data_IF_102818618331
#
_entry.id   IF_102818618331
#
_cell.length_a   1.000
_cell.length_b   1.000
_cell.length_c   1.000
_cell.angle_alpha   90.00
_cell.angle_beta   90.00
_cell.angle_gamma   90.00
#
_symmetry.space_group_name_H-M   'P 1'
#
loop_
_entity.id
_entity.type
_entity.pdbx_description
1 polymer ?
#
# COMPACT_ATOMS: atom_id res chain seq x y z
N UNK A 1 2.71 -12.06 -2.57
CA UNK A 1 2.21 -11.52 -2.95
C UNK A 1 2.58 -10.14 -3.96
N UNK A 2 3.25 -9.12 -2.77
CA UNK A 2 4.17 -7.77 -3.06
C UNK A 2 4.72 -7.94 -4.74
N UNK A 3 5.74 -8.53 -4.72
CA UNK A 3 6.28 -8.71 -5.96
C UNK A 3 5.85 -8.58 -7.24
N UNK A 4 4.91 -9.13 -7.64
CA UNK A 4 4.34 -8.99 -8.58
C UNK A 4 3.72 -7.43 -8.94
N UNK A 5 3.29 -6.42 -8.19
CA UNK A 5 2.55 -5.69 -7.90
C UNK A 5 3.73 -4.59 -8.27
N UNK A 6 4.86 -4.70 -7.38
CA UNK A 6 6.08 -3.78 -7.55
C UNK A 6 6.82 -4.31 -9.31
N UNK A 7 6.85 -5.19 -9.63
CA UNK A 7 7.42 -5.54 -11.23
C UNK A 7 6.34 -4.62 -12.44
N UNK A 8 5.01 -4.46 -11.64
CA UNK A 8 4.25 -3.76 -12.51
C UNK A 8 4.41 -2.56 -12.44
N UNK A 9 4.30 -2.33 -11.03
CA UNK A 9 4.59 -0.87 -10.97
C UNK A 9 5.40 -0.20 -11.82
N UNK A 10 6.71 -0.97 -11.88
CA UNK A 10 7.78 -0.45 -12.18
C UNK A 10 8.26 -0.35 -13.95
N UNK A 11 7.29 -1.13 -14.36
CA UNK A 11 7.15 -0.85 -15.87
C UNK A 11 6.30 -0.20 -16.26
N UNK A 12 5.72 0.51 -15.53
CA UNK A 12 4.41 1.69 -16.15
C UNK A 12 5.32 2.59 -15.84
N UNK A 13 4.55 3.96 -16.64
CA UNK A 13 4.71 4.90 -16.63
C UNK A 13 4.96 5.72 -15.45
N UNK A 14 6.03 6.80 -15.04
CA UNK A 14 5.61 6.98 -13.65
C UNK A 14 4.20 7.53 -13.37
N UNK A 15 3.47 8.44 -13.91
CA UNK A 15 2.32 8.95 -13.73
C UNK A 15 0.87 7.57 -13.47
N UNK A 16 1.71 6.83 -14.34
CA UNK A 16 0.54 5.65 -14.13
C UNK A 16 0.56 5.01 -13.32
N UNK A 17 2.26 4.50 -12.51
CA UNK A 17 2.40 3.66 -11.60
C UNK A 17 2.16 4.47 -10.07
N UNK A 18 2.03 5.85 -10.17
CA UNK A 18 1.40 6.87 -9.36
C UNK A 18 -0.01 6.63 -8.87
N UNK A 19 -0.63 7.00 -9.67
CA UNK A 19 -2.43 6.27 -9.97
C UNK A 19 -2.74 4.97 -9.57
N UNK A 20 -2.17 3.91 -9.71
CA UNK A 20 -1.68 2.72 -8.90
C UNK A 20 -1.76 2.92 -7.41
N UNK A 21 -0.05 3.17 -7.14
CA UNK A 21 -0.03 3.23 -6.06
C UNK A 21 -1.16 4.18 -5.05
N UNK A 22 -1.96 5.27 -5.39
CA UNK A 22 -2.87 5.87 -4.50
C UNK A 22 -4.37 4.75 -4.43
N UNK A 23 -4.21 4.59 -5.78
CA UNK A 23 -5.66 3.67 -5.33
C UNK A 23 -5.90 2.13 -4.91
N UNK A 24 -4.12 1.66 -4.73
CA UNK A 24 -3.87 0.90 -3.80
C UNK A 24 -3.80 1.25 -2.21
N UNK A 25 -3.41 2.52 -1.94
CA UNK A 25 -2.99 2.96 -0.89
C UNK A 25 -4.67 3.11 0.05
N UNK A 26 -5.82 3.91 -0.77
CA UNK A 26 -7.13 3.72 -0.70
C UNK A 26 -7.73 2.28 0.24
N UNK A 27 -7.12 1.51 -1.12
CA UNK A 27 -7.86 0.12 -0.67
C UNK A 27 -7.87 -0.08 0.57
N UNK A 28 -5.95 -0.01 0.46
CA UNK A 28 -5.69 -0.43 1.92
C UNK A 28 -6.29 0.37 3.27
N UNK A 29 -6.53 1.48 3.32
CA UNK A 29 -6.99 2.30 4.35
C UNK A 29 -8.51 1.94 4.74
N UNK A 30 -9.20 1.50 3.36
CA UNK A 30 -10.54 0.97 3.54
C UNK A 30 -10.45 -0.55 3.89
N UNK A 31 -9.64 -1.32 3.96
CA UNK A 31 -9.33 -2.69 4.66
C UNK A 31 -8.81 -2.58 6.07
N UNK A 32 -8.14 -1.47 6.70
CA UNK A 32 -7.63 -0.92 8.27
C UNK A 32 -8.88 -0.86 8.56
N UNK A 33 -9.37 0.23 8.06
CA UNK A 33 -10.97 0.44 8.91
C UNK A 33 -12.14 -0.64 8.75
N UNK A 34 -11.95 -1.22 8.25
CA UNK A 34 -13.20 -2.54 8.38
C UNK A 34 -12.29 -3.39 9.22
N UNK A 35 -11.05 -3.29 9.33
CA UNK A 35 -9.98 -4.19 10.36
C UNK A 35 -10.80 -4.24 11.97
N UNK A 36 -10.42 -2.78 11.95
CA UNK A 36 -10.72 -1.70 13.21
C UNK A 36 -11.82 -1.88 13.80
N UNK A 37 -13.14 -2.04 12.53
CA UNK A 37 -14.71 -1.79 12.60
C UNK A 37 -14.76 -3.64 13.57
N UNK A 38 -14.29 -4.56 13.01
CA UNK A 38 -13.88 -6.03 13.72
C UNK A 38 -13.59 -6.13 15.11
N UNK A 39 -13.07 -5.20 15.64
CA UNK A 39 -12.49 -5.10 16.77
C UNK A 39 -11.17 -5.49 17.37
N UNK A 40 -10.47 -5.62 18.35
CA UNK A 40 -9.31 -5.56 18.91
C UNK A 40 -8.71 -6.59 19.54
N UNK A 41 -9.09 -7.98 18.74
CA UNK A 41 -8.29 -9.12 18.70
C UNK A 41 -7.03 -8.98 18.50
N UNK A 42 -6.22 -9.98 19.01
CA UNK A 42 -4.29 -9.94 18.51
C UNK A 42 -4.35 -10.70 16.90
N UNK A 43 -5.38 -11.09 16.29
CA UNK A 43 -5.24 -11.62 15.07
C UNK A 43 -5.36 -10.11 14.05
N UNK A 44 -6.35 -9.32 15.00
CA UNK A 44 -6.91 -8.08 13.62
C UNK A 44 -5.81 -6.88 14.54
N UNK A 45 -5.36 -6.87 15.44
CA UNK A 45 -3.87 -6.32 15.71
C UNK A 45 -2.85 -6.12 14.32
N UNK A 46 -2.61 -7.66 14.42
CA UNK A 46 -1.60 -7.96 13.48
C UNK A 46 -1.77 -7.72 12.09
N UNK A 47 -2.92 -8.24 11.70
CA UNK A 47 -3.49 -7.75 10.07
C UNK A 47 -3.73 -6.02 10.01
N UNK A 48 -3.59 -5.48 10.88
CA UNK A 48 -3.37 -3.84 11.31
C UNK A 48 -2.00 -3.38 10.79
N UNK A 49 -1.02 -4.23 12.01
CA UNK A 49 0.38 -3.64 11.83
C UNK A 49 1.35 -3.85 10.47
N UNK A 50 0.26 -5.07 9.62
CA UNK A 50 1.06 -5.65 7.99
C UNK A 50 0.92 -4.61 7.49
N UNK A 51 -0.92 -4.24 7.26
CA UNK A 51 -1.08 -3.25 6.58
C UNK A 51 -0.49 -1.75 6.59
N UNK A 52 -0.45 -1.40 7.35
CA UNK A 52 0.32 -0.17 8.12
C UNK A 52 1.92 -0.10 7.38
N UNK A 53 2.59 -1.43 7.60
CA UNK A 53 3.89 -2.10 7.76
C UNK A 53 3.94 -1.76 5.70
N UNK A 54 3.01 -2.07 5.15
CA UNK A 54 2.55 -2.17 3.81
C UNK A 54 2.50 -0.43 3.31
N UNK A 55 2.03 0.00 4.01
CA UNK A 55 1.60 1.46 3.36
C UNK A 55 2.87 2.15 3.91
N UNK A 56 3.61 1.89 4.26
CA UNK A 56 4.96 2.41 4.84
C UNK A 56 6.20 2.04 3.62
N UNK A 57 5.63 0.79 3.05
CA UNK A 57 6.43 0.78 1.82
C UNK A 57 5.84 1.38 0.61
N UNK A 58 4.82 1.38 0.31
CA UNK A 58 4.12 1.72 -0.81
C UNK A 58 4.37 3.30 -1.02
N UNK A 59 4.65 4.07 0.69
CA UNK A 59 4.79 5.47 0.73
C UNK A 59 6.28 5.50 -0.14
N UNK A 60 7.17 4.93 0.62
CA UNK A 60 8.61 5.03 -0.21
C UNK A 60 8.79 4.81 -1.52
N UNK A 61 8.11 3.91 -2.34
CA UNK A 61 8.11 3.17 -3.60
C UNK A 61 7.58 4.92 -4.47
N UNK A 62 6.85 5.59 -4.03
CA UNK A 62 6.24 6.93 -4.27
C UNK A 62 6.78 7.86 -4.38
N UNK A 63 8.02 8.52 -3.59
CA UNK A 63 8.81 8.85 -3.07
C UNK A 63 9.74 8.88 -3.97
N UNK A 64 10.43 7.65 -4.18
CA UNK A 64 11.35 7.35 -5.49
C UNK A 64 11.13 7.63 -6.67
N UNK A 65 9.49 7.42 -6.97
CA UNK A 65 9.09 7.32 -8.60
C UNK A 65 8.59 9.03 -8.49
N UNK A 66 8.37 9.86 -7.33
CA UNK A 66 8.20 11.89 -7.42
C UNK A 66 9.71 12.39 -7.66
N UNK A 67 10.72 11.88 -6.74
CA UNK A 67 12.08 12.47 -7.47
C UNK A 67 12.33 11.62 -8.09
N UNK A 68 12.46 10.85 -9.34
CA UNK A 68 13.04 10.10 -10.18
C UNK A 68 13.12 11.60 -11.65
N UNK A 69 14.46 11.74 -11.85
CA UNK A 69 14.55 12.79 -12.90
C UNK A 69 13.81 12.21 -14.48
#
# INVERSE_FOLDING_TARGET
MTRQLEDTIDSLRPNDALRVLDAVEGTLDALRQDALNLGETPEIRELVRRIDAYKGHLSRQRDILVTAP
#
